data_IF_619471931732
#
_entry.id   IF_619471931732
#
_cell.length_a   1.000
_cell.length_b   1.000
_cell.length_c   1.000
_cell.angle_alpha   90.00
_cell.angle_beta   90.00
_cell.angle_gamma   90.00
#
_symmetry.space_group_name_H-M   'P 1'
#
loop_
_entity.id
_entity.type
_entity.pdbx_description
1 polymer ?
#
# COMPACT_ATOMS: atom_id res chain seq x y z
N UNK A 1 -2.10 11.47 11.62
CA UNK A 1 -2.72 12.12 12.25
C UNK A 1 -4.50 12.00 11.76
N UNK A 2 -5.30 12.31 12.92
CA UNK A 2 -6.85 12.38 12.61
C UNK A 2 -6.85 13.48 12.12
N UNK A 3 -8.31 13.30 10.93
CA UNK A 3 -8.61 14.59 10.25
C UNK A 3 -9.78 14.82 11.27
N UNK A 4 -9.83 15.94 11.50
CA UNK A 4 -11.43 16.73 12.01
C UNK A 4 -12.42 16.47 11.30
N UNK A 5 -13.63 16.44 11.85
CA UNK A 5 -14.60 16.07 10.51
C UNK A 5 -15.07 17.36 10.08
N UNK A 6 -15.02 18.64 10.06
CA UNK A 6 -14.77 19.70 9.76
C UNK A 6 -13.84 19.79 8.04
N UNK A 7 -13.20 19.47 8.62
CA UNK A 7 -11.98 19.48 7.91
C UNK A 7 -12.51 18.23 6.65
N UNK A 8 -12.99 17.25 6.93
CA UNK A 8 -13.39 16.47 5.67
C UNK A 8 -14.14 16.37 5.02
N UNK A 9 -15.49 18.01 5.86
CA UNK A 9 -16.50 18.35 5.01
C UNK A 9 -16.15 19.38 3.72
N UNK A 10 -15.17 20.29 4.61
CA UNK A 10 -14.62 21.32 4.09
C UNK A 10 -13.74 20.73 2.57
N UNK A 11 -12.77 19.82 2.87
CA UNK A 11 -12.23 19.13 1.67
C UNK A 11 -12.89 18.31 0.58
N UNK A 12 -13.97 17.56 1.00
CA UNK A 12 -15.22 17.24 0.55
C UNK A 12 -15.57 17.62 -0.74
N UNK A 13 -16.09 19.02 -0.06
CA UNK A 13 -16.50 20.45 -1.05
C UNK A 13 -15.81 20.82 -1.54
N UNK A 14 -14.83 21.12 -1.78
CA UNK A 14 -13.49 21.59 -2.09
C UNK A 14 -13.25 20.57 -3.69
N UNK A 15 -13.00 19.33 -3.15
CA UNK A 15 -13.13 18.66 -4.17
C UNK A 15 -14.21 18.15 -5.28
N UNK A 16 -15.21 17.95 -4.78
CA UNK A 16 -16.52 18.02 -5.80
C UNK A 16 -17.13 19.18 -6.43
N UNK A 17 -16.81 20.38 -5.59
CA UNK A 17 -17.19 21.66 -6.38
C UNK A 17 -16.46 21.88 -7.79
N UNK A 18 -15.30 21.54 -7.36
CA UNK A 18 -13.86 21.95 -8.27
C UNK A 18 -13.76 20.85 -9.19
N UNK A 19 -14.56 19.54 -9.23
CA UNK A 19 -14.63 18.72 -9.96
C UNK A 19 -13.00 17.93 -10.02
N UNK A 20 -12.37 17.50 -8.70
CA UNK A 20 -11.01 17.01 -8.74
C UNK A 20 -10.49 15.53 -9.04
N UNK A 21 -11.95 14.81 -9.16
CA UNK A 21 -12.14 13.67 -9.33
C UNK A 21 -11.44 13.22 -10.95
N UNK A 22 -11.67 14.38 -11.52
CA UNK A 22 -10.58 13.95 -13.06
C UNK A 22 -9.10 13.89 -13.04
N UNK A 23 -8.32 13.89 -11.92
CA UNK A 23 -7.37 14.19 -11.56
C UNK A 23 -6.89 13.51 -10.89
N UNK A 24 -7.40 13.01 -9.69
CA UNK A 24 -7.28 11.78 -8.44
C UNK A 24 -8.03 11.47 -8.16
N UNK A 25 -8.16 10.07 -7.19
CA UNK A 25 -9.71 10.24 -6.43
C UNK A 25 -9.67 10.44 -5.42
N UNK A 26 -10.92 10.43 -4.35
CA UNK A 26 -10.75 11.79 -2.61
C UNK A 26 -9.49 10.63 -1.85
N UNK A 27 -9.60 9.22 -1.88
CA UNK A 27 -8.54 9.41 -0.86
C UNK A 27 -7.15 9.27 -1.40
N UNK A 28 -6.73 9.83 -2.81
CA UNK A 28 -5.86 10.08 -2.81
C UNK A 28 -5.36 11.43 -2.72
N UNK A 29 -6.56 12.20 -2.78
CA UNK A 29 -6.56 13.46 -2.42
C UNK A 29 -6.39 13.97 -0.46
N UNK A 30 -7.10 13.62 -0.07
CA UNK A 30 -6.91 13.29 1.72
C UNK A 30 -5.69 13.11 1.62
N UNK A 31 -4.28 12.13 1.05
CA UNK A 31 -3.32 12.14 2.12
C UNK A 31 -2.56 13.55 2.08
N UNK A 32 -2.98 14.22 1.10
CA UNK A 32 -2.34 15.73 1.37
C UNK A 32 -3.04 16.71 0.58
N UNK A 33 -4.46 16.98 1.36
CA UNK A 33 -5.20 18.21 0.61
C UNK A 33 -5.19 19.13 -0.05
N UNK A 34 -4.29 19.86 0.78
CA UNK A 34 -3.62 21.00 0.76
C UNK A 34 -2.65 21.62 -0.25
N UNK A 35 -1.90 20.63 -0.38
CA UNK A 35 -0.58 20.56 -1.42
C UNK A 35 -1.61 20.52 -2.96
N UNK A 36 -1.97 18.83 -3.28
CA UNK A 36 -2.99 18.89 -4.22
C UNK A 36 -3.70 20.16 -4.79
N UNK A 37 -4.39 20.61 -3.78
CA UNK A 37 -5.15 22.00 -4.17
C UNK A 37 -4.40 23.07 -5.36
N UNK A 38 -3.17 22.91 -3.93
CA UNK A 38 -2.99 24.03 -4.74
C UNK A 38 -1.78 23.67 -6.09
N UNK A 39 -1.28 22.34 -6.23
CA UNK A 39 -0.53 22.52 -7.42
C UNK A 39 -1.77 21.67 -8.16
N UNK A 40 -2.99 21.83 -8.47
CA UNK A 40 -4.04 21.66 -9.57
C UNK A 40 -4.64 22.89 -9.59
N UNK A 41 -4.86 23.76 -8.27
CA UNK A 41 -5.26 25.26 -8.80
C UNK A 41 -4.48 26.36 -9.72
N UNK A 42 -3.40 26.04 -9.32
CA UNK A 42 -2.17 26.80 -10.19
C UNK A 42 -1.26 26.14 -11.17
N UNK A 43 -1.92 24.99 -11.17
CA UNK A 43 -1.93 24.78 -12.92
C UNK A 43 -0.94 23.61 -13.16
N UNK A 44 -0.08 22.88 -11.97
CA UNK A 44 1.12 22.21 -12.18
C UNK A 44 0.58 20.85 -12.51
N UNK A 45 -0.73 20.75 -12.10
CA UNK A 45 -1.34 19.15 -12.33
C UNK A 45 -1.97 19.62 -13.94
N UNK A 46 -1.92 19.00 -14.64
CA UNK A 46 -2.25 18.41 -15.78
C UNK A 46 -3.16 17.15 -15.36
N UNK A 47 -4.55 17.56 -15.90
CA UNK A 47 -5.50 16.06 -15.80
C UNK A 47 -5.20 14.98 -17.34
N UNK A 48 -4.45 13.89 -16.27
CA UNK A 48 -4.56 12.83 -17.70
C UNK A 48 -5.43 12.39 -18.77
N UNK A 49 -4.91 12.20 -19.89
CA UNK A 49 -5.40 12.24 -21.12
C UNK A 49 -5.84 10.57 -20.74
N UNK A 50 -6.79 10.10 -21.99
CA UNK A 50 -7.51 8.64 -21.42
C UNK A 50 -6.47 7.56 -21.57
N UNK A 51 -5.47 7.52 -22.52
CA UNK A 51 -4.45 6.53 -22.92
C UNK A 51 -3.28 6.49 -21.52
N UNK A 52 -3.18 7.66 -20.75
CA UNK A 52 -2.33 7.69 -19.47
C UNK A 52 -2.67 7.45 -18.08
N UNK A 53 -4.43 7.13 -17.70
CA UNK A 53 -5.36 6.48 -17.41
C UNK A 53 -5.45 5.16 -17.41
N UNK A 54 -5.38 4.76 -18.64
CA UNK A 54 -5.35 3.41 -19.06
C UNK A 54 -3.76 3.27 -18.87
N UNK A 55 -2.57 3.63 -18.53
CA UNK A 55 -1.08 3.09 -18.07
C UNK A 55 -1.93 2.97 -17.19
N UNK A 56 -1.86 4.20 -16.54
CA UNK A 56 -2.08 4.40 -14.71
C UNK A 56 -2.74 2.69 -14.38
N UNK A 57 -3.72 2.34 -14.81
CA UNK A 57 -4.44 1.49 -14.01
C UNK A 57 -4.10 0.04 -14.33
N UNK A 58 -3.32 0.12 -15.34
CA UNK A 58 -2.01 -1.41 -15.50
C UNK A 58 -1.15 -1.37 -14.50
N UNK A 59 -0.48 0.12 -14.12
CA UNK A 59 0.70 -0.03 -13.11
C UNK A 59 0.21 -0.19 -11.48
N UNK A 60 -0.92 0.56 -11.58
CA UNK A 60 -1.33 -0.09 -10.43
C UNK A 60 -2.17 -1.63 -9.88
N UNK A 61 -2.65 -1.78 -10.90
CA UNK A 61 -2.88 -3.33 -11.19
C UNK A 61 -1.70 -4.30 -11.18
N UNK A 62 -0.09 -3.84 -12.01
CA UNK A 62 0.75 -4.88 -11.78
C UNK A 62 1.55 -4.75 -10.34
N UNK A 63 1.45 -3.70 -9.75
CA UNK A 63 1.88 -3.03 -8.13
C UNK A 63 1.67 -3.58 -7.32
N UNK A 64 0.01 -3.74 -7.19
CA UNK A 64 -1.02 -4.52 -6.37
C UNK A 64 -0.25 -5.94 -6.08
N UNK A 65 -0.23 -6.60 -7.52
CA UNK A 65 0.25 -8.29 -7.71
C UNK A 65 1.41 -8.60 -7.43
N UNK A 66 2.21 -7.16 -7.79
CA UNK A 66 3.89 -7.13 -6.90
C UNK A 66 3.77 -7.26 -5.44
N UNK A 67 3.30 -6.68 -5.08
CA UNK A 67 2.83 -6.33 -3.23
C UNK A 67 2.45 -7.59 -2.72
N UNK A 68 1.35 -8.38 -3.61
CA UNK A 68 0.87 -9.94 -3.11
C UNK A 68 1.71 -10.57 -3.00
N UNK A 69 2.70 -10.62 -3.95
CA UNK A 69 3.80 -11.84 -4.50
C UNK A 69 4.93 -11.67 -3.16
N UNK A 70 5.03 -10.49 -2.93
CA UNK A 70 6.23 -10.03 -2.20
C UNK A 70 5.75 -10.82 -0.58
N UNK A 71 4.22 -10.17 -0.08
CA UNK A 71 4.05 -10.77 0.70
C UNK A 71 4.16 -12.65 0.83
N UNK A 72 3.31 -13.09 0.17
CA UNK A 72 3.56 -14.49 -0.06
C UNK A 72 4.86 -15.27 0.36
N UNK A 73 6.07 -14.92 -0.48
CA UNK A 73 7.71 -14.82 -0.40
C UNK A 73 7.67 -14.75 0.86
N UNK A 74 7.46 -13.41 1.68
CA UNK A 74 8.30 -13.35 3.21
C UNK A 74 7.33 -14.52 3.83
N UNK A 75 6.17 -14.38 3.72
CA UNK A 75 5.72 -15.33 4.74
C UNK A 75 6.36 -16.78 4.22
N UNK A 76 6.93 -16.94 3.32
CA UNK A 76 7.68 -18.60 3.02
C UNK A 76 8.94 -18.51 3.82
N UNK A 77 9.68 -17.65 3.54
CA UNK A 77 10.95 -17.14 4.17
C UNK A 77 10.74 -16.86 5.86
N UNK A 78 9.70 -16.53 6.36
CA UNK A 78 9.36 -16.55 7.88
C UNK A 78 9.28 -18.39 8.09
N UNK A 79 8.26 -18.81 7.63
CA UNK A 79 7.92 -20.26 7.48
C UNK A 79 9.35 -21.39 7.57
N UNK A 80 10.41 -20.97 6.64
CA UNK A 80 11.50 -21.59 6.33
C UNK A 80 12.59 -21.51 7.96
N UNK A 81 12.53 -20.16 7.75
CA UNK A 81 13.30 -19.34 9.31
C UNK A 81 12.81 -20.32 10.65
N UNK A 82 11.73 -20.69 11.02
CA UNK A 82 10.74 -21.30 11.89
C UNK A 82 11.11 -22.73 11.44
N UNK A 83 11.30 -23.17 10.84
CA UNK A 83 11.65 -24.72 10.84
C UNK A 83 13.38 -24.62 11.23
N UNK A 84 14.23 -23.68 10.78
CA UNK A 84 15.86 -23.88 11.25
C UNK A 84 15.90 -23.11 12.32
N UNK A 85 14.99 -22.62 12.99
CA UNK A 85 15.20 -22.08 14.41
C UNK A 85 14.47 -22.76 15.18
N UNK A 86 13.71 -23.92 14.46
CA UNK A 86 12.19 -24.83 15.12
C UNK A 86 12.79 -26.52 15.97
N UNK A 87 13.94 -26.59 15.84
CA UNK A 87 14.60 -28.00 16.39
C UNK A 87 14.28 -27.88 17.47
N UNK A 88 13.35 -28.88 18.12
CA UNK A 88 13.69 -29.28 19.14
C UNK A 88 14.66 -29.97 19.36
N UNK A 89 15.99 -29.83 20.44
CA UNK A 89 16.99 -30.64 20.82
C UNK A 89 15.78 -32.13 21.01
N UNK A 90 15.73 -32.84 20.53
CA UNK A 90 15.86 -34.28 20.63
C UNK A 90 17.25 -34.49 21.28
N UNK A 91 17.16 -34.96 22.34
CA UNK A 91 18.31 -35.43 23.48
C UNK A 91 18.85 -36.69 22.67
N UNK A 92 19.22 -36.61 21.84
CA UNK A 92 20.13 -37.83 21.34
C UNK A 92 19.90 -39.07 22.59
N UNK A 93 19.70 -39.72 22.55
CA UNK A 93 19.69 -40.96 24.42
C UNK A 93 20.59 -41.30 23.66
N UNK A 94 21.87 -41.82 24.08
CA UNK A 94 23.10 -42.06 24.23
C UNK A 94 22.50 -43.88 24.65
N UNK A 95 22.32 -44.63 23.76
CA UNK A 95 22.21 -45.59 24.28
C UNK A 95 22.99 -46.15 25.20
N UNK A 96 22.83 -46.34 26.35
CA UNK A 96 23.98 -46.91 26.76
C UNK A 96 23.86 -48.05 27.08
N UNK A 97 24.39 -49.12 25.88
CA UNK A 97 25.11 -49.92 25.94
C UNK A 97 26.54 -50.48 27.31
N UNK A 98 25.99 -50.57 28.41
CA UNK A 98 26.42 -50.57 29.53
C UNK A 98 26.23 -51.92 29.86
N UNK A 99 27.60 -52.87 29.34
CA UNK A 99 27.48 -54.47 29.82
C UNK A 99 26.65 -54.89 31.09
#
# INVERSE_FOLDING_TARGET
>A
MAIETEQLEYWGNKFTCHNLQRYMTFAAFMVDPAKHWDEIMYGQYQPLLARQKEARERIDRASEGLEATLNRVERKVEGLRRIDNGHPYEQLKHHANGR
#
